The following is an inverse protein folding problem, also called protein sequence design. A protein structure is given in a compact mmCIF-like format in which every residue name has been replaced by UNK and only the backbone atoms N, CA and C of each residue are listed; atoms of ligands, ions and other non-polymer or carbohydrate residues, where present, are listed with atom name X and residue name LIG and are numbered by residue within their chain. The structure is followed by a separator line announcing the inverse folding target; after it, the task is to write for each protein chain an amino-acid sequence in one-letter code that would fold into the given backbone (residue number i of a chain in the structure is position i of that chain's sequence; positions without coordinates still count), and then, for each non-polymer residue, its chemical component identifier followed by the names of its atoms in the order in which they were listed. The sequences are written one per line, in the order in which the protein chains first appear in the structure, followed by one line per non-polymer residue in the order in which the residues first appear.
data_IF_993471171197
#
_entry.id   IF_993471171197
#
_cell.length_a   1.000
_cell.length_b   1.000
_cell.length_c   1.000
_cell.angle_alpha   90.00
_cell.angle_beta   90.00
_cell.angle_gamma   90.00
#
_symmetry.space_group_name_H-M   'P 1'
#
loop_
_entity.id
_entity.type
_entity.pdbx_description
1 polymer ?
#
# COMPACT_ATOMS: atom_id res chain seq x y z
N UNK A 1 11.81 1.73 6.03
CA UNK A 1 12.24 1.04 4.78
C UNK A 1 12.95 1.10 4.01
N UNK A 2 12.97 2.29 3.19
CA UNK A 2 14.09 2.74 2.16
C UNK A 2 15.60 2.78 2.85
N UNK A 3 16.00 2.98 3.83
CA UNK A 3 16.98 3.24 4.91
C UNK A 3 17.44 1.70 5.50
N UNK A 4 16.57 0.83 5.80
CA UNK A 4 16.77 -0.39 6.77
C UNK A 4 17.58 -0.94 5.56
N UNK A 5 18.55 -1.69 6.14
CA UNK A 5 19.48 -2.77 5.30
C UNK A 5 18.36 -4.19 5.62
N UNK A 6 17.69 -4.89 4.38
CA UNK A 6 17.15 -6.09 4.15
C UNK A 6 17.05 -7.09 5.53
N UNK A 7 18.49 -7.53 5.71
CA UNK A 7 18.29 -8.65 6.73
C UNK A 7 17.79 -8.11 8.07
N UNK A 8 17.93 -6.92 8.29
CA UNK A 8 17.16 -6.07 9.59
C UNK A 8 15.83 -5.36 9.52
N UNK A 9 15.63 -5.56 8.16
CA UNK A 9 14.13 -5.38 7.98
C UNK A 9 12.96 -5.74 8.70
N UNK A 10 12.84 -7.39 8.83
CA UNK A 10 12.00 -7.45 9.62
C UNK A 10 11.34 -7.21 10.97
N UNK A 11 12.57 -7.62 11.44
CA UNK A 11 13.14 -7.02 12.88
C UNK A 11 12.78 -5.76 13.58
N UNK A 12 13.31 -4.89 12.73
CA UNK A 12 13.16 -3.18 12.73
C UNK A 12 11.48 -3.10 12.73
N UNK A 13 10.69 -3.22 11.29
CA UNK A 13 9.40 -3.20 11.14
C UNK A 13 8.60 -3.80 12.33
N UNK A 14 8.50 -5.35 12.60
CA UNK A 14 7.91 -6.07 13.66
C UNK A 14 7.95 -5.57 15.01
N UNK A 15 9.33 -4.70 15.50
CA UNK A 15 9.21 -3.87 16.56
C UNK A 15 8.18 -2.28 16.59
N UNK A 16 8.41 -2.06 14.99
CA UNK A 16 7.02 -1.08 14.90
C UNK A 16 5.67 -1.43 15.08
N UNK A 17 5.66 -2.57 14.64
CA UNK A 17 4.33 -3.34 14.61
C UNK A 17 3.59 -3.31 15.89
N UNK A 18 4.33 -3.62 16.66
CA UNK A 18 4.26 -3.90 18.67
C UNK A 18 3.72 -2.43 18.85
N UNK A 19 4.89 -1.11 18.70
CA UNK A 19 4.32 0.53 19.23
C UNK A 19 3.34 0.67 18.51
N UNK A 20 2.99 0.02 17.17
CA UNK A 20 1.34 0.68 16.32
C UNK A 20 -0.04 0.22 16.95
N UNK A 21 0.15 -1.28 17.57
CA UNK A 21 -0.21 -2.40 18.63
C UNK A 21 -0.85 -1.16 19.50
N UNK A 22 -0.15 -0.49 20.57
CA UNK A 22 0.02 0.23 21.51
C UNK A 22 -0.67 1.78 21.32
N UNK A 23 -0.69 2.08 20.15
CA UNK A 23 -1.38 3.56 19.85
C UNK A 23 -2.73 3.27 19.12
N UNK A 24 -2.76 2.17 18.76
CA UNK A 24 -4.42 1.86 18.28
C UNK A 24 -5.03 1.37 19.74
N UNK A 25 -4.74 1.28 20.55
CA UNK A 25 -5.50 0.81 21.87
C UNK A 25 -5.24 2.13 22.56
N UNK A 26 -4.83 3.11 22.50
CA UNK A 26 -4.90 4.75 22.94
C UNK A 26 -6.02 5.39 22.16
N UNK A 27 -6.15 4.83 21.05
CA UNK A 27 -6.84 5.96 19.98
C UNK A 27 -7.86 4.79 19.61
N UNK A 28 -8.88 4.39 19.98
CA UNK A 28 -9.87 3.32 19.85
C UNK A 28 -10.73 4.50 18.30
N UNK A 29 -11.42 5.61 18.76
CA UNK A 29 -12.13 6.19 17.91
C UNK A 29 -11.09 7.02 16.55
N UNK A 30 -9.96 7.03 16.20
CA UNK A 30 -8.91 7.44 15.43
C UNK A 30 -9.03 6.18 14.05
N UNK A 31 -8.96 6.72 13.28
CA UNK A 31 -9.07 5.73 11.93
C UNK A 31 -7.22 6.06 12.09
N UNK A 32 -6.40 7.09 11.73
CA UNK A 32 -4.83 7.34 11.62
C UNK A 32 -4.03 6.05 12.15
N UNK A 33 -4.28 5.92 13.18
CA UNK A 33 -3.49 4.91 13.90
C UNK A 33 -3.96 3.37 13.57
N UNK A 34 -4.84 3.15 13.03
CA UNK A 34 -5.28 1.70 12.11
C UNK A 34 -5.10 1.69 11.26
N UNK A 35 -4.71 2.85 10.39
CA UNK A 35 -4.22 3.09 8.72
C UNK A 35 -2.94 2.47 9.10
N UNK A 36 -2.49 2.99 9.70
CA UNK A 36 -0.44 3.27 9.57
C UNK A 36 -0.29 1.80 10.28
N UNK A 37 -1.34 1.35 11.52
CA UNK A 37 -0.96 -0.40 11.70
C UNK A 37 -1.02 -0.72 10.71
N UNK A 38 -2.04 -0.68 9.62
CA UNK A 38 -1.93 -1.62 8.50
C UNK A 38 -1.32 -1.36 7.63
N UNK A 39 -0.70 -0.68 7.50
CA UNK A 39 0.79 0.26 6.64
C UNK A 39 2.06 -0.80 6.93
N UNK A 40 2.25 -0.62 8.43
CA UNK A 40 3.76 -1.49 9.54
C UNK A 40 2.96 -3.34 9.09
N UNK A 41 2.20 -3.46 9.60
CA UNK A 41 2.00 -5.12 9.13
C UNK A 41 1.99 -5.37 7.55
N UNK A 42 1.47 -4.61 6.58
CA UNK A 42 1.63 -5.22 5.40
C UNK A 42 3.28 -5.28 4.83
N UNK A 43 3.90 -3.94 5.34
CA UNK A 43 5.47 -3.82 4.85
C UNK A 43 6.27 -5.00 5.68
N UNK A 44 5.86 -5.49 7.21
CA UNK A 44 6.29 -6.67 7.97
C UNK A 44 5.74 -7.60 6.89
N UNK A 45 4.60 -8.37 6.43
CA UNK A 45 4.55 -9.52 6.12
C UNK A 45 5.54 -9.57 4.67
N UNK A 46 5.60 -8.10 3.86
CA UNK A 46 6.43 -8.13 2.61
C UNK A 46 8.20 -8.77 3.33
N UNK A 47 8.64 -8.24 4.32
CA UNK A 47 10.00 -8.56 4.76
C UNK A 47 10.27 -9.89 5.08
N UNK A 48 9.10 -10.52 5.60
CA UNK A 48 8.94 -11.54 6.41
C UNK A 48 9.00 -12.73 5.57
N UNK A 49 7.97 -12.39 4.39
CA UNK A 49 7.51 -13.79 3.96
C UNK A 49 7.02 -15.04 4.24
N UNK A 50 6.69 -15.99 3.55
CA UNK A 50 6.42 -17.28 3.90
C UNK A 50 4.76 -17.78 4.27
N UNK A 51 4.71 -18.68 5.22
CA UNK A 51 3.19 -18.91 6.19
C UNK A 51 2.99 -17.71 6.62
N UNK A 52 3.88 -17.39 8.10
CA UNK A 52 3.74 -15.95 8.53
C UNK A 52 3.08 -14.44 7.82
N UNK A 53 3.37 -14.27 6.60
CA UNK A 53 3.03 -12.87 6.15
C UNK A 53 1.44 -13.04 5.81
N UNK A 54 0.69 -14.11 5.35
CA UNK A 54 -0.57 -14.22 5.60
C UNK A 54 -1.07 -13.80 6.29
N UNK A 55 -0.82 -14.18 7.60
CA UNK A 55 -1.69 -13.70 8.99
C UNK A 55 -1.26 -12.60 9.46
N UNK A 56 0.21 -11.86 8.70
CA UNK A 56 -0.26 -10.59 8.90
C UNK A 56 -0.85 -9.46 7.69
N UNK A 57 -0.75 -9.77 6.62
CA UNK A 57 -1.87 -9.46 5.78
C UNK A 57 -3.18 -9.31 6.44
N UNK A 58 -3.88 -10.67 7.10
CA UNK A 58 -4.96 -10.17 7.11
C UNK A 58 -5.28 -9.50 8.39
N UNK A 59 -4.25 -9.17 9.47
CA UNK A 59 -4.26 -8.35 10.61
C UNK A 59 -4.01 -6.53 9.96
N UNK A 60 -3.88 -6.53 8.80
CA UNK A 60 -3.82 -5.72 8.17
C UNK A 60 -5.03 -5.44 7.52
N UNK A 61 -5.85 -6.28 6.64
CA UNK A 61 -7.03 -6.07 5.94
C UNK A 61 -7.76 -5.88 7.09
N UNK A 62 -8.03 -5.95 8.39
CA UNK A 62 -8.65 -5.65 9.55
C UNK A 62 -8.75 -4.50 9.57
N UNK A 63 -7.06 -4.14 10.10
CA UNK A 63 -7.08 -2.73 10.35
C UNK A 63 -7.65 -1.33 9.37
N UNK A 64 -7.38 -1.81 8.33
CA UNK A 64 -8.17 -0.78 7.23
C UNK A 64 -9.34 -0.55 7.20
N UNK A 65 -10.16 -1.75 6.94
CA UNK A 65 -11.74 -2.00 6.78
C UNK A 65 -11.97 -1.09 8.30
N UNK A 66 -11.70 -1.69 9.29
CA UNK A 66 -11.71 -0.95 10.62
C UNK A 66 -12.04 0.87 10.74
N UNK A 67 -10.40 1.19 9.84
CA UNK A 67 -10.37 2.46 9.97
C UNK A 67 -11.52 2.94 8.84
N UNK A 68 -11.81 2.64 7.72
CA UNK A 68 -12.98 2.65 6.86
C UNK A 68 -13.97 2.81 7.25
N UNK A 69 -14.75 1.93 8.71
CA UNK A 69 -15.76 2.30 9.10
C UNK A 69 -15.99 3.71 9.82
N UNK A 70 -14.59 4.19 10.36
CA UNK A 70 -14.70 5.51 11.03
C UNK A 70 -14.55 6.80 10.36
N UNK A 71 -13.81 6.22 9.38
CA UNK A 71 -13.31 7.54 8.23
C UNK A 71 -13.14 6.75 7.03
N UNK A 72 -13.61 6.42 6.08
CA UNK A 72 -13.17 6.57 4.67
C UNK A 72 -12.27 7.76 4.08
N UNK A 73 -11.94 8.97 4.58
CA UNK A 73 -11.51 9.37 3.59
C UNK A 73 -10.42 10.28 4.64
N UNK A 74 -9.99 9.05 5.42
CA UNK A 74 -8.91 9.43 6.52
C UNK A 74 -7.50 9.45 5.16
N UNK A 75 -6.18 10.25 5.89
CA UNK A 75 -5.23 10.29 5.31
C UNK A 75 -5.01 10.28 3.82
N UNK A 76 -6.46 10.92 2.89
CA UNK A 76 -6.74 10.90 1.87
C UNK A 76 -6.55 9.46 1.26
N UNK A 77 -8.03 9.07 1.67
CA UNK A 77 -7.83 7.76 1.38
C UNK A 77 -7.10 6.68 1.51
N UNK A 78 -5.61 6.75 2.01
CA UNK A 78 -4.95 5.55 2.22
C UNK A 78 -5.22 4.23 2.46
N UNK A 79 -6.37 4.09 3.02
CA UNK A 79 -6.67 2.64 3.64
C UNK A 79 -7.47 2.06 2.19
N UNK A 80 -7.77 2.88 1.62
CA UNK A 80 -8.39 2.01 0.12
C UNK A 80 -7.24 1.63 -0.37
N UNK A 81 -5.85 2.53 -0.86
CA UNK A 81 -5.31 2.25 -1.54
C UNK A 81 -4.19 0.91 -1.24
N UNK A 82 -4.07 0.94 0.33
CA UNK A 82 -2.95 -0.41 0.86
C UNK A 82 -4.08 -1.42 0.93
N UNK A 83 -5.49 -1.33 1.36
CA UNK A 83 -6.37 -2.51 1.05
C UNK A 83 -6.49 -2.74 -0.23
N UNK A 84 -6.71 -2.21 -1.37
CA UNK A 84 -6.34 -2.87 -2.62
C UNK A 84 -5.25 -3.26 -3.19
N UNK A 85 -4.13 -2.60 -2.87
CA UNK A 85 -2.74 -3.33 -2.89
C UNK A 85 -2.83 -4.77 -2.07
N UNK A 86 -3.67 -4.56 -0.77
CA UNK A 86 -3.17 -6.20 -0.18
C UNK A 86 -4.00 -7.41 -0.99
N UNK A 87 -5.14 -7.07 -1.73
CA UNK A 87 -6.18 -7.61 -2.81
C UNK A 87 -5.49 -8.27 -3.83
N UNK A 88 -4.53 -7.33 -4.90
CA UNK A 88 -3.67 -8.11 -5.65
C UNK A 88 -2.81 -8.53 -5.13
N UNK A 89 -1.93 -8.61 -3.85
CA UNK A 89 -0.39 -8.97 -3.92
C UNK A 89 -0.54 -10.09 -3.17
N UNK A 90 -1.98 -10.45 -2.39
CA UNK A 90 -2.03 -11.62 -1.78
C UNK A 90 -2.82 -12.82 -2.43
N UNK A 91 -2.46 -14.47 -2.64
CA UNK A 91 -2.69 -15.22 -3.17
C UNK A 91 -4.05 -15.16 -3.15
N UNK A 92 -4.99 -15.77 -4.55
CA UNK A 92 -6.48 -16.02 -3.67
C UNK A 92 -7.15 -17.50 -3.15
N UNK A 93 -8.36 -17.42 -3.12
CA UNK A 93 -9.01 -18.39 -2.41
C UNK A 93 -8.38 -19.74 -3.29
N UNK A 94 -7.79 -20.97 -2.31
CA UNK A 94 -8.22 -21.29 -0.99
C UNK A 94 -6.85 -20.86 0.02
N UNK A 95 -5.43 -20.43 -0.70
CA UNK A 95 -4.72 -19.68 0.34
C UNK A 95 -4.80 -18.68 0.84
N UNK A 96 -5.33 -17.87 0.14
CA UNK A 96 -5.50 -16.28 0.77
C UNK A 96 -7.07 -15.78 0.51
N UNK A 97 -7.04 -14.92 0.68
CA UNK A 97 -8.44 -13.17 0.48
C UNK A 97 -7.94 -12.62 -0.81
N UNK A 98 -7.00 -12.96 -1.86
CA UNK A 98 -6.74 -12.12 -3.19
C UNK A 98 -8.15 -12.14 -3.69
N UNK A 99 -8.17 -11.29 -4.62
CA UNK A 99 -9.23 -10.85 -5.78
C UNK A 99 -8.92 -9.56 -6.69
N UNK A 100 -8.50 -9.62 -7.37
CA UNK A 100 -8.26 -8.66 -8.30
C UNK A 100 -9.48 -7.67 -8.70
N UNK A 101 -10.33 -8.27 -9.14
CA UNK A 101 -11.88 -7.23 -9.29
C UNK A 101 -11.84 -6.22 -8.11
N UNK A 102 -11.84 -6.66 -6.50
CA UNK A 102 -12.21 -6.27 -5.37
C UNK A 102 -10.84 -5.12 -5.17
N UNK A 103 -9.73 -5.40 -6.11
CA UNK A 103 -8.54 -4.63 -5.79
C UNK A 103 -8.89 -3.63 -6.76
N UNK A 104 -9.39 -3.33 -8.00
CA UNK A 104 -9.07 -2.61 -8.95
C UNK A 104 -10.18 -1.97 -8.46
N UNK A 105 -11.31 -2.45 -7.39
CA UNK A 105 -12.82 -1.35 -7.43
C UNK A 105 -12.01 -0.49 -6.10
N UNK A 106 -11.37 -1.15 -5.21
CA UNK A 106 -10.76 -0.39 -3.86
C UNK A 106 -9.54 1.28 -4.37
N UNK A 107 -8.80 0.63 -5.45
CA UNK A 107 -7.84 1.26 -5.90
C UNK A 107 -8.31 2.52 -6.65
N UNK A 108 -9.16 2.32 -7.32
CA UNK A 108 -10.15 3.65 -8.28
C UNK A 108 -10.95 4.37 -6.92
N UNK A 109 -11.42 3.74 -5.74
CA UNK A 109 -11.79 4.59 -4.96
C UNK A 109 -11.02 5.37 -3.94
N UNK A 110 -9.72 5.38 -3.94
CA UNK A 110 -8.46 5.85 -3.77
C UNK A 110 -8.32 6.98 -4.47
N UNK A 111 -8.19 6.48 -5.58
CA UNK A 111 -7.91 7.81 -6.54
C UNK A 111 -9.48 8.55 -7.18
N UNK A 112 -10.61 8.18 -7.00
CA UNK A 112 -11.11 9.25 -6.28
C UNK A 112 -11.29 10.12 -5.25
N UNK A 113 -10.93 9.49 -4.02
CA UNK A 113 -10.15 10.61 -2.88
C UNK A 113 -9.13 11.22 -3.06
N UNK A 114 -8.30 10.62 -3.93
CA UNK A 114 -6.93 11.55 -4.03
C UNK A 114 -6.33 11.14 -5.74
N UNK A 115 -6.72 11.91 -6.43
CA UNK A 115 -6.94 11.47 -7.88
C UNK A 115 -5.32 11.96 -8.04
N UNK A 116 -4.12 13.13 -7.52
CA UNK A 116 -3.14 13.49 -7.75
C UNK A 116 -1.72 12.76 -6.65
N UNK A 117 -2.35 11.97 -6.06
CA UNK A 117 -1.79 11.35 -5.12
C UNK A 117 -0.59 10.29 -5.36
N UNK A 118 0.37 10.19 -5.29
CA UNK A 118 1.76 10.07 -5.91
C UNK A 118 1.28 8.31 -5.00
N UNK A 119 1.42 8.03 -3.66
CA UNK A 119 1.09 6.67 -3.43
C UNK A 119 -0.66 6.04 -4.52
N UNK A 120 -1.11 6.71 -4.09
CA UNK A 120 -2.87 6.16 -4.48
C UNK A 120 -2.60 5.78 -6.19
N UNK A 121 -2.18 6.65 -6.94
CA UNK A 121 -1.50 6.31 -8.63
C UNK A 121 -0.40 5.38 -8.67
N UNK A 122 0.51 4.79 -7.74
CA UNK A 122 1.87 4.33 -8.13
C UNK A 122 0.94 2.64 -7.52
N UNK A 123 0.09 2.44 -7.27
CA UNK A 123 -0.60 1.35 -6.69
C UNK A 123 -1.41 0.96 -7.71
N UNK A 124 -2.41 2.00 -8.36
CA UNK A 124 -2.97 1.63 -9.38
C UNK A 124 -2.09 1.39 -10.81
N UNK A 125 -1.46 1.86 -10.84
CA UNK A 125 -0.18 1.24 -11.75
C UNK A 125 0.20 0.13 -11.71
N UNK A 126 1.32 -0.23 -10.47
CA UNK A 126 1.51 -1.12 -10.23
C UNK A 126 0.35 -2.47 -10.55
N UNK A 127 -0.92 -2.10 -9.90
CA UNK A 127 -2.12 -3.33 -10.17
C UNK A 127 -1.98 -3.32 -11.82
N UNK A 128 -2.10 -2.55 -12.51
CA UNK A 128 -2.36 -2.30 -14.05
C UNK A 128 -1.05 -3.19 -14.73
N UNK A 129 0.19 -3.23 -14.14
CA UNK A 129 1.01 -4.04 -14.70
C UNK A 129 0.50 -5.43 -14.64
N UNK A 130 0.41 -6.05 -13.13
CA UNK A 130 -0.53 -7.10 -12.71
C UNK A 130 -1.44 -7.62 -13.51
N UNK A 131 -2.09 -6.97 -14.55
CA UNK A 131 -3.05 -7.16 -15.09
C UNK A 131 -2.75 -7.26 -16.86
N UNK A 132 -1.47 -7.01 -16.81
CA UNK A 132 -1.40 -6.87 -18.34
C UNK A 132 -1.31 -5.18 -19.21
N UNK A 133 -2.12 -4.73 -18.35
CA UNK A 133 -2.92 -3.34 -18.83
C UNK A 133 -1.12 -2.15 -19.06
N UNK A 134 -0.63 -1.97 -19.90
CA UNK A 134 0.44 -1.52 -20.24
C UNK A 134 0.50 -0.08 -20.42
N UNK A 135 -0.24 0.36 -21.51
CA UNK A 135 -0.56 1.51 -21.65
C UNK A 135 -1.34 2.61 -20.80
N UNK A 136 -2.14 1.87 -20.09
CA UNK A 136 -3.09 2.49 -18.70
C UNK A 136 -1.98 2.60 -17.63
N UNK A 137 -1.02 1.72 -17.39
CA UNK A 137 0.10 1.71 -16.13
C UNK A 137 0.82 2.50 -16.68
N UNK A 138 1.32 2.91 -18.10
CA UNK A 138 2.09 4.11 -17.86
C UNK A 138 1.67 5.61 -17.78
N UNK A 139 0.32 5.90 -18.50
CA UNK A 139 0.13 6.66 -18.25
C UNK A 139 -0.53 6.87 -16.24
N UNK A 140 -0.39 6.45 -15.63
CA UNK A 140 -0.85 6.60 -14.18
C UNK A 140 0.06 6.61 -13.57
N UNK A 141 1.54 6.03 -14.04
CA UNK A 141 2.88 6.38 -13.12
C UNK A 141 3.09 7.33 -13.97
N UNK A 142 2.86 7.80 -15.33
CA UNK A 142 3.67 8.85 -15.62
C UNK A 142 2.94 10.44 -14.57
N UNK A 143 1.84 9.93 -14.30
CA UNK A 143 0.52 11.19 -13.31
C UNK A 143 1.57 11.06 -12.13
N UNK A 144 1.91 10.14 -11.50
CA UNK A 144 2.43 9.59 -9.89
C UNK A 144 3.66 10.22 -9.83
N UNK A 145 4.43 9.95 -11.00
CA UNK A 145 6.02 10.59 -11.49
C UNK A 145 5.79 12.20 -11.14
N UNK A 146 4.81 12.95 -11.67
CA UNK A 146 4.82 14.53 -11.86
C UNK A 146 3.88 14.81 -10.81
N UNK A 147 3.72 13.66 -9.59
CA UNK A 147 3.54 14.08 -8.24
C UNK A 147 4.31 15.39 -7.07
N UNK A 148 3.36 16.28 -7.02
CA UNK A 148 4.50 17.53 -6.05
C UNK A 148 4.63 16.87 -4.50
N UNK A 149 5.84 17.14 -4.32
CA UNK A 149 6.60 16.80 -3.05
C UNK A 149 5.42 16.70 -1.77
N UNK A 150 5.68 16.09 -0.83
CA UNK A 150 4.97 16.01 0.22
C UNK A 150 5.77 17.04 1.28
N UNK A 151 5.44 17.50 2.19
CA UNK A 151 6.11 18.47 3.31
C UNK A 151 5.98 17.28 4.02
N UNK A 152 7.60 16.61 4.91
CA UNK A 152 7.92 15.97 6.07
C UNK A 152 7.43 14.79 5.67
N UNK A 153 7.91 14.33 4.34
CA UNK A 153 7.68 13.06 3.29
C UNK A 153 8.93 12.68 2.57
N UNK A 154 9.86 13.66 2.31
CA UNK A 154 10.87 13.88 1.59
C UNK A 154 11.45 11.94 1.33
N UNK A 155 11.95 11.63 2.14
CA UNK A 155 12.39 10.11 2.41
C UNK A 155 11.57 9.27 1.66
N UNK A 156 10.58 9.16 1.91
CA UNK A 156 9.05 8.26 1.50
C UNK A 156 9.02 8.65 0.05
N UNK A 157 9.11 9.77 -0.61
CA UNK A 157 8.85 10.15 -1.60
C UNK A 157 9.98 10.04 -3.11
N UNK A 158 11.05 10.09 -1.94
CA UNK A 158 12.75 9.95 -2.65
C UNK A 158 12.12 8.14 -3.44
N UNK A 159 11.93 7.46 -2.34
CA UNK A 159 12.11 6.08 -2.36
C UNK A 159 10.59 5.94 -3.31
N UNK A 160 9.81 6.31 -3.40
CA UNK A 160 8.45 6.24 -3.92
C UNK A 160 8.85 6.59 -5.36
N UNK A 161 9.45 7.67 -6.02
CA UNK A 161 9.76 8.08 -7.35
C UNK A 161 10.64 7.01 -7.80
N UNK A 162 11.88 6.42 -7.10
CA UNK A 162 12.42 5.31 -7.62
C UNK A 162 11.71 4.16 -8.29
N UNK A 163 10.95 3.66 -7.27
CA UNK A 163 10.04 2.19 -7.38
C UNK A 163 8.96 2.88 -8.53
N UNK A 164 8.43 4.11 -9.01
CA UNK A 164 7.98 4.85 -10.25
C UNK A 164 8.69 4.22 -11.47
N UNK A 165 9.87 4.90 -10.99
CA UNK A 165 10.75 4.60 -12.40
C UNK A 165 11.17 3.43 -12.66
N UNK A 166 11.19 2.85 -12.00
CA UNK A 166 11.60 0.83 -12.03
C UNK A 166 9.89 0.16 -12.46
N UNK A 167 9.05 1.02 -12.24
CA UNK A 167 7.35 0.20 -13.13
C UNK A 167 7.23 0.82 -14.48
N UNK A 168 7.62 2.16 -14.48
CA UNK A 168 7.53 2.40 -15.58
C UNK A 168 8.46 2.41 -16.81
N UNK A 169 9.70 1.85 -16.57
CA UNK A 169 10.53 1.34 -17.73
C UNK A 169 10.50 -0.03 -18.01
N UNK A 170 9.40 -0.87 -17.03
CA UNK A 170 9.29 -2.20 -17.21
C UNK A 170 7.77 -1.98 -17.80
N UNK A 171 7.16 -1.28 -17.45
CA UNK A 171 5.77 -0.70 -18.48
C UNK A 171 6.09 -0.40 -20.08
N UNK A 172 6.81 0.22 -19.84
CA UNK A 172 7.66 0.41 -21.01
C UNK A 172 7.98 -0.22 -22.47
N UNK A 173 8.52 -1.87 -21.54
CA UNK A 173 9.20 -2.85 -21.90
C UNK A 173 8.46 -3.33 -22.76
N UNK A 174 7.16 -3.44 -22.40
CA UNK A 174 6.15 -4.72 -22.85
C UNK A 174 5.21 -3.91 -24.27
N UNK A 175 5.07 -2.59 -24.48
CA UNK A 175 4.80 -1.96 -25.20
C UNK A 175 5.51 -2.00 -26.93
#
# INVERSE_FOLDING_TARGET
QYQTPEDARAAAVGQLAAQAEQVVAQNKAAPEPLIWQGIILSTWAGAKGGLGALKLCKQAKASFEEAMKIDPGALQGSAYTSLGSLYYQVPGWPVGFGDEDKAEELLKQALALNPDGIDSNYFYGDYLIEQDRYEEAVKVLEHAAAAAPRPGRELADEGRQKEIAAKLALAKAEL
#
